data_IF_435803266550
#
_entry.id   IF_435803266550
#
_cell.length_a   1.000
_cell.length_b   1.000
_cell.length_c   1.000
_cell.angle_alpha   90.00
_cell.angle_beta   90.00
_cell.angle_gamma   90.00
#
_symmetry.space_group_name_H-M   'P 1'
#
loop_
_entity.id
_entity.type
_entity.pdbx_description
1 polymer ?
#
# COMPACT_ATOMS: atom_id res chain seq x y z
N UNK A 1 -52.10 9.57 -28.92
CA UNK A 1 -51.81 9.27 -30.33
C UNK A 1 -50.17 8.93 -30.37
N UNK A 2 -49.68 8.04 -30.79
CA UNK A 2 -48.55 7.31 -31.65
C UNK A 2 -47.54 7.86 -32.02
N UNK A 3 -46.91 7.65 -32.61
CA UNK A 3 -46.38 6.17 -33.11
C UNK A 3 -44.77 6.48 -32.87
N UNK A 4 -43.54 5.40 -32.92
CA UNK A 4 -42.53 5.22 -33.71
C UNK A 4 -41.36 6.06 -32.98
N UNK A 5 -40.22 5.65 -32.99
CA UNK A 5 -39.23 5.22 -33.54
C UNK A 5 -37.98 4.27 -33.25
N UNK A 6 -37.62 3.25 -34.06
CA UNK A 6 -36.89 2.03 -34.07
C UNK A 6 -35.69 2.10 -34.72
N UNK A 7 -34.57 1.91 -33.73
CA UNK A 7 -33.66 1.09 -34.08
C UNK A 7 -32.60 0.61 -33.70
N UNK A 8 -32.36 -0.82 -33.73
CA UNK A 8 -31.51 -1.80 -33.62
C UNK A 8 -29.81 -1.26 -33.58
N UNK A 9 -29.02 -1.92 -32.84
CA UNK A 9 -27.68 -2.49 -32.93
C UNK A 9 -27.62 -3.66 -32.59
N UNK A 10 -27.31 -4.83 -32.75
CA UNK A 10 -26.21 -6.07 -32.07
C UNK A 10 -24.94 -6.14 -32.77
N UNK A 11 -24.45 -5.98 -32.05
CA UNK A 11 -22.26 -6.00 -31.93
C UNK A 11 -21.77 -7.38 -30.90
N UNK A 12 -21.60 -8.44 -31.29
CA UNK A 12 -21.53 -9.48 -30.44
C UNK A 12 -20.00 -9.35 -30.70
N UNK A 13 -19.16 -9.68 -29.17
CA UNK A 13 -18.22 -10.19 -28.72
C UNK A 13 -17.39 -10.77 -28.10
N UNK A 14 -17.20 -12.02 -28.43
CA UNK A 14 -16.78 -13.18 -28.20
C UNK A 14 -15.14 -12.94 -28.47
N UNK A 15 -14.33 -12.88 -27.29
CA UNK A 15 -12.54 -13.58 -27.71
C UNK A 15 -11.83 -13.88 -26.51
N UNK A 16 -11.45 -15.06 -26.37
CA UNK A 16 -10.95 -16.00 -25.50
C UNK A 16 -9.46 -15.37 -25.92
N UNK A 17 -8.77 -15.60 -25.01
CA UNK A 17 -7.08 -15.77 -25.23
C UNK A 17 -6.72 -16.64 -24.70
N UNK A 18 -5.75 -17.09 -25.57
CA UNK A 18 -4.75 -18.31 -25.33
C UNK A 18 -3.57 -17.75 -25.93
N UNK A 19 -2.69 -17.88 -25.15
CA UNK A 19 -1.08 -17.83 -25.16
C UNK A 19 -0.38 -17.71 -26.26
N UNK A 20 0.99 -16.86 -25.96
CA UNK A 20 1.95 -17.64 -26.41
C UNK A 20 2.83 -16.43 -28.30
N UNK A 21 3.53 -15.84 -27.39
CA UNK A 21 4.97 -15.85 -28.23
C UNK A 21 5.66 -15.38 -29.39
N UNK A 22 6.21 -14.32 -29.52
CA UNK A 22 7.67 -13.95 -30.26
C UNK A 22 7.63 -13.65 -31.76
N UNK A 23 7.33 -12.30 -31.34
CA UNK A 23 8.28 -11.79 -32.85
C UNK A 23 9.16 -12.17 -33.97
N UNK A 24 9.22 -12.62 -35.78
CA UNK A 24 10.15 -11.92 -35.93
C UNK A 24 9.45 -11.64 -37.49
N UNK A 25 10.91 -10.81 -38.23
CA UNK A 25 10.77 -10.00 -39.24
C UNK A 25 10.95 -10.26 -40.38
N UNK A 26 10.69 -9.67 -40.84
CA UNK A 26 10.34 -9.70 -43.20
C UNK A 26 11.72 -10.59 -43.95
N UNK A 27 11.87 -11.43 -44.31
CA UNK A 27 11.98 -11.06 -46.12
C UNK A 27 11.71 -12.22 -47.08
N UNK A 28 11.19 -11.60 -48.49
CA UNK A 28 10.90 -12.66 -49.01
C UNK A 28 11.79 -13.62 -50.36
N UNK A 29 11.23 -14.56 -50.69
CA UNK A 29 11.30 -15.29 -52.27
C UNK A 29 10.70 -16.03 -52.83
N UNK A 30 10.04 -15.94 -53.64
CA UNK A 30 10.01 -17.07 -54.41
C UNK A 30 9.99 -18.66 -54.80
N UNK A 31 8.85 -18.54 -55.24
CA UNK A 31 8.19 -20.09 -56.18
C UNK A 31 8.53 -21.48 -56.10
N UNK A 32 7.84 -22.46 -56.80
CA UNK A 32 6.09 -22.78 -56.66
C UNK A 32 5.93 -24.22 -56.44
N UNK A 33 5.05 -24.40 -56.22
CA UNK A 33 4.64 -25.96 -55.88
C UNK A 33 3.17 -26.31 -56.12
N UNK A 34 3.50 -27.21 -57.62
CA UNK A 34 2.72 -27.85 -58.44
C UNK A 34 1.83 -29.10 -57.56
N UNK A 35 0.88 -29.18 -58.17
CA UNK A 35 -0.53 -30.49 -57.25
C UNK A 35 0.03 -31.15 -58.84
N UNK A 36 -0.53 -32.59 -59.11
CA UNK A 36 -1.42 -33.01 -58.55
C UNK A 36 -1.76 -34.71 -58.04
N UNK A 37 -2.24 -35.48 -57.70
CA UNK A 37 -3.00 -36.58 -57.91
C UNK A 37 -2.56 -37.95 -56.81
N UNK A 38 -3.19 -38.31 -55.98
CA UNK A 38 -3.71 -39.38 -55.75
C UNK A 38 -4.09 -40.75 -56.93
N UNK A 39 -4.36 -42.24 -56.58
CA UNK A 39 -4.22 -42.84 -55.46
C UNK A 39 -3.69 -44.08 -55.76
N UNK A 40 -3.42 -45.17 -54.88
CA UNK A 40 -3.45 -46.87 -55.31
C UNK A 40 -4.07 -47.35 -53.91
N UNK A 41 -4.65 -48.22 -54.06
CA UNK A 41 -5.58 -48.99 -52.81
C UNK A 41 -5.19 -50.32 -52.79
N UNK A 42 -4.64 -51.12 -51.79
CA UNK A 42 -5.14 -52.20 -51.39
C UNK A 42 -4.87 -53.07 -49.73
N UNK A 43 -5.72 -53.47 -49.36
CA UNK A 43 -5.63 -54.18 -48.50
C UNK A 43 -5.18 -54.47 -46.86
N UNK A 44 -5.94 -53.79 -46.10
CA UNK A 44 -6.44 -54.69 -44.92
C UNK A 44 -5.66 -56.20 -44.68
N UNK A 45 -5.09 -56.49 -43.05
CA UNK A 45 -6.22 -56.83 -41.90
C UNK A 45 -5.07 -57.15 -40.81
N UNK A 46 -5.44 -56.74 -39.87
CA UNK A 46 -5.58 -57.46 -38.10
C UNK A 46 -4.02 -57.20 -37.54
N UNK A 47 -4.49 -56.02 -36.81
CA UNK A 47 -3.37 -56.23 -35.25
C UNK A 47 -4.60 -55.98 -34.24
N UNK A 48 -5.29 -56.87 -34.18
CA UNK A 48 -5.47 -57.43 -32.09
C UNK A 48 -5.51 -56.03 -31.55
N UNK A 49 -6.66 -55.64 -30.97
CA UNK A 49 -6.89 -55.50 -29.08
C UNK A 49 -5.80 -55.49 -28.41
N UNK A 50 -5.30 -54.46 -28.11
CA UNK A 50 -4.57 -53.87 -26.93
C UNK A 50 -5.47 -53.16 -26.09
N UNK A 51 -6.42 -54.48 -25.72
CA UNK A 51 -6.87 -53.75 -24.07
C UNK A 51 -5.64 -53.31 -23.21
N UNK A 52 -5.41 -51.88 -22.97
CA UNK A 52 -4.11 -51.60 -21.80
C UNK A 52 -5.46 -51.01 -20.76
N UNK A 53 -5.46 -51.66 -19.77
CA UNK A 53 -5.78 -51.30 -18.51
C UNK A 53 -6.07 -50.15 -18.33
N UNK A 54 -7.76 -49.76 -18.50
CA UNK A 54 -8.79 -48.84 -18.16
C UNK A 54 -8.55 -48.47 -16.41
N UNK A 55 -8.28 -49.99 -16.22
CA UNK A 55 -8.95 -50.10 -14.38
C UNK A 55 -7.89 -49.22 -13.33
N UNK A 56 -6.49 -48.87 -13.79
CA UNK A 56 -5.29 -48.51 -13.26
C UNK A 56 -5.88 -47.00 -13.48
N UNK A 57 -6.80 -46.42 -14.08
CA UNK A 57 -6.96 -44.65 -14.43
C UNK A 57 -7.70 -44.24 -13.50
N UNK A 58 -9.10 -44.98 -13.16
CA UNK A 58 -10.08 -44.26 -12.32
C UNK A 58 -9.54 -43.95 -10.61
N UNK A 59 -8.82 -44.92 -10.35
CA UNK A 59 -8.05 -44.89 -8.77
C UNK A 59 -7.41 -43.84 -8.54
N UNK A 60 -6.36 -42.79 -9.53
CA UNK A 60 -5.48 -41.80 -9.99
C UNK A 60 -6.35 -40.95 -10.02
N UNK A 61 -7.57 -41.09 -11.47
CA UNK A 61 -8.56 -39.75 -11.30
C UNK A 61 -8.98 -39.36 -9.95
N UNK A 62 -9.61 -40.14 -9.63
CA UNK A 62 -10.58 -40.01 -8.58
C UNK A 62 -9.83 -39.73 -7.19
N UNK A 63 -8.60 -40.12 -6.74
CA UNK A 63 -7.80 -39.63 -5.50
C UNK A 63 -7.23 -38.08 -6.14
N UNK A 64 -7.23 -37.57 -7.51
CA UNK A 64 -6.91 -36.30 -7.69
C UNK A 64 -7.95 -35.44 -7.15
N UNK A 65 -9.42 -35.81 -7.68
CA UNK A 65 -10.49 -34.79 -7.65
C UNK A 65 -10.50 -34.81 -5.99
N UNK A 66 -10.49 -35.67 -5.19
CA UNK A 66 -10.93 -35.76 -4.05
C UNK A 66 -9.75 -34.76 -3.04
N UNK A 67 -8.95 -34.92 -3.46
CA UNK A 67 -7.55 -33.71 -3.13
C UNK A 67 -7.98 -31.91 -3.32
N UNK A 68 -8.98 -31.96 -4.62
CA UNK A 68 -9.53 -30.78 -4.99
C UNK A 68 -10.39 -30.40 -3.96
N UNK A 69 -11.34 -31.50 -3.73
CA UNK A 69 -12.33 -31.21 -2.90
C UNK A 69 -12.38 -31.01 -1.60
N UNK A 70 -10.91 -31.53 -1.26
CA UNK A 70 -10.59 -31.23 0.35
C UNK A 70 -9.82 -29.94 0.36
N UNK A 71 -9.29 -29.37 -0.55
CA UNK A 71 -9.03 -27.84 -1.28
C UNK A 71 -10.44 -27.26 -0.68
N UNK A 72 -11.15 -27.36 -1.65
CA UNK A 72 -12.34 -26.58 -1.76
C UNK A 72 -13.44 -26.50 -0.34
N UNK A 73 -13.42 -27.98 0.53
CA UNK A 73 -14.05 -27.85 1.60
C UNK A 73 -13.22 -27.21 3.11
N UNK A 74 -11.77 -26.93 2.70
CA UNK A 74 -11.22 -26.21 3.91
C UNK A 74 -11.02 -24.57 3.48
N UNK A 75 -11.68 -24.41 2.04
CA UNK A 75 -11.84 -22.81 1.35
C UNK A 75 -13.20 -22.30 1.79
N UNK A 76 -13.90 -23.40 2.21
CA UNK A 76 -15.47 -22.91 2.45
C UNK A 76 -15.10 -22.87 4.10
N UNK A 77 -14.41 -23.51 5.36
CA UNK A 77 -14.08 -23.23 6.53
C UNK A 77 -13.26 -21.94 6.75
N UNK A 78 -12.16 -21.83 5.85
CA UNK A 78 -11.77 -20.37 6.19
C UNK A 78 -13.06 -19.04 5.66
N UNK A 79 -13.92 -19.31 4.73
CA UNK A 79 -14.62 -18.20 4.39
C UNK A 79 -16.03 -18.55 5.39
N UNK A 80 -15.53 -19.17 6.53
CA UNK A 80 -16.77 -18.89 7.81
C UNK A 80 -18.02 -19.87 7.35
N UNK A 81 -17.85 -20.99 6.68
CA UNK A 81 -18.95 -22.05 6.51
C UNK A 81 -19.61 -22.17 7.81
N UNK A 82 -18.62 -22.66 8.40
CA UNK A 82 -19.05 -23.39 10.41
C UNK A 82 -19.71 -22.61 10.84
N UNK A 83 -19.48 -20.98 10.70
CA UNK A 83 -20.31 -19.87 11.19
C UNK A 83 -21.77 -19.57 10.61
N UNK A 84 -22.09 -19.34 9.48
CA UNK A 84 -23.10 -19.31 8.45
C UNK A 84 -23.85 -20.00 7.95
N UNK A 85 -23.23 -21.71 7.90
CA UNK A 85 -23.86 -22.59 6.89
C UNK A 85 -23.81 -24.38 7.68
N UNK A 86 -23.51 -24.05 9.24
CA UNK A 86 -23.21 -25.12 9.62
C UNK A 86 -23.54 -26.03 9.50
N UNK A 87 -24.90 -26.47 9.50
CA UNK A 87 -25.35 -28.04 9.13
C UNK A 87 -25.15 -28.57 7.52
N UNK A 88 -25.32 -27.24 6.95
CA UNK A 88 -25.47 -27.67 5.76
C UNK A 88 -23.94 -28.23 5.60
N UNK A 89 -22.57 -27.39 6.09
CA UNK A 89 -21.11 -27.60 6.18
C UNK A 89 -21.23 -29.56 6.56
N UNK A 90 -21.74 -29.36 7.77
CA UNK A 90 -22.29 -31.03 8.43
C UNK A 90 -22.48 -31.85 7.49
N UNK A 91 -23.52 -31.81 7.06
CA UNK A 91 -24.22 -32.59 5.46
C UNK A 91 -23.48 -32.90 4.59
N UNK A 92 -22.70 -32.38 3.97
CA UNK A 92 -21.65 -32.23 3.73
C UNK A 92 -20.50 -32.88 3.68
N UNK A 93 -19.96 -32.76 5.34
CA UNK A 93 -19.32 -33.35 5.59
C UNK A 93 -19.34 -35.13 5.50
N UNK A 94 -20.64 -35.15 6.13
CA UNK A 94 -21.05 -36.90 5.74
C UNK A 94 -21.27 -37.47 4.77
N UNK A 95 -21.82 -36.83 3.88
CA UNK A 95 -21.60 -36.98 2.35
C UNK A 95 -19.58 -37.29 2.16
N UNK A 96 -19.13 -36.54 2.73
CA UNK A 96 -17.39 -36.55 2.02
C UNK A 96 -17.12 -37.83 2.46
N UNK A 97 -17.07 -38.14 3.92
CA UNK A 97 -17.13 -39.68 4.79
C UNK A 97 -17.42 -40.40 3.88
N UNK A 98 -18.56 -40.28 3.73
CA UNK A 98 -19.17 -41.37 2.66
C UNK A 98 -18.23 -41.41 1.27
N UNK A 99 -18.25 -40.94 0.52
CA UNK A 99 -17.52 -41.01 -0.76
C UNK A 99 -16.10 -41.40 -0.60
N UNK A 100 -15.41 -41.19 0.78
CA UNK A 100 -13.88 -41.51 0.87
C UNK A 100 -14.26 -42.73 0.82
N UNK A 101 -14.78 -43.88 1.70
CA UNK A 101 -15.23 -44.85 1.83
C UNK A 101 -15.19 -45.63 0.84
N UNK A 102 -16.48 -45.28 -0.26
CA UNK A 102 -16.54 -45.82 -1.66
C UNK A 102 -15.38 -45.77 -2.46
N UNK A 103 -14.45 -44.59 -2.27
CA UNK A 103 -13.10 -44.28 -3.30
C UNK A 103 -12.05 -45.50 -2.82
N UNK A 104 -12.09 -45.47 -1.23
CA UNK A 104 -11.05 -46.84 -0.95
C UNK A 104 -11.55 -48.37 -1.69
N UNK A 105 -12.97 -48.83 -1.13
CA UNK A 105 -13.64 -50.00 -1.36
C UNK A 105 -13.72 -50.14 -3.06
N UNK A 106 -13.60 -49.57 -4.04
CA UNK A 106 -14.18 -49.28 -5.24
C UNK A 106 -13.19 -49.09 -6.38
N UNK A 107 -13.14 -49.71 -7.27
CA UNK A 107 -12.68 -48.72 -8.73
C UNK A 107 -13.31 -48.13 -9.64
N UNK A 108 -14.86 -47.53 -9.21
CA UNK A 108 -15.58 -47.33 -9.92
C UNK A 108 -15.03 -45.90 -10.56
N UNK A 109 -15.90 -45.01 -11.68
CA UNK A 109 -15.67 -43.83 -12.08
C UNK A 109 -16.37 -43.52 -11.22
N UNK A 110 -16.06 -42.58 -9.97
CA UNK A 110 -17.05 -41.36 -9.08
C UNK A 110 -16.90 -40.09 -9.13
N UNK A 111 -15.94 -39.46 -10.57
CA UNK A 111 -15.60 -38.16 -11.00
C UNK A 111 -16.91 -36.96 -10.63
N UNK A 112 -18.33 -37.91 -11.11
CA UNK A 112 -19.71 -37.45 -11.32
C UNK A 112 -19.90 -36.52 -9.59
N UNK A 113 -20.06 -37.44 -8.70
CA UNK A 113 -20.22 -37.43 -7.79
C UNK A 113 -19.05 -36.61 -6.70
N UNK A 114 -17.71 -36.68 -6.98
CA UNK A 114 -16.92 -36.74 -6.53
C UNK A 114 -17.14 -34.37 -6.96
N UNK A 115 -17.14 -34.44 -8.02
CA UNK A 115 -17.39 -32.96 -8.88
C UNK A 115 -18.84 -32.59 -8.09
N UNK A 116 -19.71 -33.15 -7.87
CA UNK A 116 -21.01 -32.35 -7.68
C UNK A 116 -20.53 -32.23 -6.09
N UNK A 117 -19.80 -32.94 -5.07
CA UNK A 117 -19.73 -32.20 -3.79
C UNK A 117 -18.73 -31.12 -3.65
N UNK A 118 -17.44 -30.98 -4.54
CA UNK A 118 -16.55 -30.09 -4.67
C UNK A 118 -17.06 -28.67 -5.15
N UNK A 119 -18.65 -28.91 -6.06
CA UNK A 119 -19.10 -27.63 -6.42
C UNK A 119 -20.16 -27.51 -5.01
N UNK A 120 -20.65 -27.84 -4.71
CA UNK A 120 -21.31 -27.62 -3.43
C UNK A 120 -20.65 -26.80 -2.20
N UNK A 121 -19.02 -27.41 -1.48
CA UNK A 121 -18.33 -26.52 -1.00
C UNK A 121 -18.13 -25.74 -1.48
N UNK A 122 -17.58 -25.21 -2.57
CA UNK A 122 -17.40 -24.39 -3.49
C UNK A 122 -18.53 -22.65 -3.28
N UNK A 123 -20.03 -23.74 -3.15
CA UNK A 123 -20.98 -22.57 -3.29
C UNK A 123 -20.71 -22.36 -2.29
N UNK A 124 -20.19 -23.35 -0.45
CA UNK A 124 -20.55 -22.67 0.76
C UNK A 124 -19.74 -21.49 0.68
N UNK A 125 -18.23 -21.50 0.11
CA UNK A 125 -17.38 -20.89 0.54
C UNK A 125 -17.74 -19.60 -0.04
N UNK A 126 -18.36 -19.39 -1.14
CA UNK A 126 -18.90 -18.41 -1.84
C UNK A 126 -20.23 -17.42 -1.19
N UNK A 127 -20.99 -18.18 -0.90
CA UNK A 127 -22.13 -18.27 0.43
C UNK A 127 -21.66 -17.50 1.21
N UNK A 128 -20.69 -18.11 2.33
CA UNK A 128 -19.99 -17.28 3.35
C UNK A 128 -19.20 -16.09 3.00
N UNK A 129 -18.64 -16.19 2.02
CA UNK A 129 -18.12 -14.73 1.66
C UNK A 129 -19.16 -13.18 1.47
N UNK A 130 -19.94 -13.90 0.80
CA UNK A 130 -21.28 -12.70 0.53
C UNK A 130 -22.21 -12.81 1.64
N UNK A 131 -22.27 -13.65 3.36
CA UNK A 131 -22.65 -12.95 3.95
C UNK A 131 -21.64 -11.80 4.56
N UNK A 132 -20.22 -12.15 4.34
CA UNK A 132 -19.21 -11.09 4.89
C UNK A 132 -19.28 -9.63 4.29
N UNK A 133 -19.61 -10.20 2.90
CA UNK A 133 -19.60 -8.52 2.60
C UNK A 133 -21.30 -8.15 2.70
N UNK A 134 -22.05 -8.51 3.24
CA UNK A 134 -23.81 -8.35 2.93
C UNK A 134 -23.09 -7.42 4.78
N UNK A 135 -23.01 -8.10 5.66
CA UNK A 135 -22.83 -7.44 6.70
C UNK A 135 -21.32 -6.20 6.70
N UNK A 136 -20.59 -6.12 6.10
CA UNK A 136 -19.80 -5.10 5.56
C UNK A 136 -20.50 -3.63 5.06
N UNK A 137 -21.56 -4.39 3.97
CA UNK A 137 -22.35 -3.46 3.35
C UNK A 137 -22.93 -2.07 4.58
N UNK A 138 -24.20 -3.03 4.86
CA UNK A 138 -24.41 -2.73 6.47
C UNK A 138 -24.16 -2.03 7.19
N UNK A 139 -22.80 -2.26 7.73
CA UNK A 139 -22.19 -1.44 8.47
C UNK A 139 -22.07 -0.20 8.10
N UNK A 140 -21.78 -0.16 7.01
CA UNK A 140 -21.44 0.97 6.61
C UNK A 140 -22.29 2.14 5.57
N UNK A 141 -23.59 1.42 5.98
CA UNK A 141 -24.54 1.82 5.59
C UNK A 141 -24.87 2.16 3.83
N UNK A 142 -24.06 1.47 3.59
CA UNK A 142 -24.54 1.32 1.95
C UNK A 142 -25.56 0.52 0.93
N UNK A 143 -25.52 -0.32 1.66
CA UNK A 143 -27.51 -0.81 2.07
C UNK A 143 -28.22 0.46 1.15
N UNK A 144 -27.96 1.04 1.98
CA UNK A 144 -29.38 2.21 1.48
C UNK A 144 -28.61 3.57 1.08
N UNK A 145 -27.11 3.82 0.56
CA UNK A 145 -27.22 4.32 -0.26
C UNK A 145 -27.00 3.76 -1.68
N UNK A 146 -27.22 2.64 -1.71
CA UNK A 146 -27.31 1.65 -3.01
C UNK A 146 -28.44 0.97 -3.36
N UNK A 147 -29.80 1.24 -2.34
CA UNK A 147 -30.54 0.65 -2.45
C UNK A 147 -31.39 -0.33 -3.33
N UNK A 148 -31.50 -0.10 -4.90
CA UNK A 148 -31.94 -0.29 -6.37
C UNK A 148 -30.96 -1.73 -6.47
N UNK A 149 -29.73 -1.32 -5.76
CA UNK A 149 -28.76 -3.01 -6.49
C UNK A 149 -28.66 -3.68 -5.27
N UNK A 150 -28.86 -3.25 -3.99
CA UNK A 150 -29.21 -4.08 -2.71
C UNK A 150 -30.23 -4.63 -2.84
N UNK A 151 -31.70 -4.47 -3.06
CA UNK A 151 -32.54 -4.90 -2.85
C UNK A 151 -32.44 -6.10 -4.80
N UNK A 152 -31.67 -5.67 -5.38
CA UNK A 152 -31.64 -6.54 -6.09
C UNK A 152 -30.71 -8.24 -5.98
N UNK A 153 -29.45 -7.44 -5.46
CA UNK A 153 -28.70 -8.40 -4.30
C UNK A 153 -29.66 -9.58 -3.44
N UNK A 154 -30.41 -9.02 -2.61
CA UNK A 154 -31.36 -9.25 -1.96
C UNK A 154 -31.81 -10.75 -2.49
N UNK A 155 -32.64 -10.41 -3.67
CA UNK A 155 -33.27 -11.58 -4.16
C UNK A 155 -32.43 -12.60 -4.74
N UNK A 156 -31.31 -12.63 -5.37
CA UNK A 156 -30.41 -13.45 -5.51
C UNK A 156 -30.01 -14.22 -4.58
N UNK A 157 -30.02 -13.53 -3.43
CA UNK A 157 -29.51 -13.99 -2.08
C UNK A 157 -30.38 -15.08 -1.71
N UNK A 158 -31.67 -15.12 -2.08
CA UNK A 158 -32.79 -15.55 -1.60
C UNK A 158 -32.86 -16.98 -2.30
N UNK A 159 -32.83 -16.64 -3.82
CA UNK A 159 -32.65 -17.88 -5.07
C UNK A 159 -31.42 -19.11 -4.23
N UNK A 160 -29.98 -18.24 -4.07
CA UNK A 160 -29.18 -19.41 -4.11
C UNK A 160 -29.63 -20.08 -2.50
N UNK A 161 -30.03 -19.33 -1.34
CA UNK A 161 -30.78 -20.01 0.06
C UNK A 161 -31.26 -21.44 -0.69
N UNK A 162 -32.26 -20.88 -1.45
CA UNK A 162 -33.59 -21.86 -1.99
C UNK A 162 -32.69 -22.79 -2.60
N UNK A 163 -31.49 -22.59 -3.74
CA UNK A 163 -30.48 -23.91 -4.32
C UNK A 163 -29.61 -24.79 -3.23
N UNK A 164 -29.42 -23.78 -2.01
CA UNK A 164 -28.77 -25.01 -1.39
C UNK A 164 -29.61 -25.46 -0.49
N UNK A 165 -30.86 -25.17 0.34
CA UNK A 165 -32.04 -26.07 1.41
C UNK A 165 -32.63 -26.93 0.16
N UNK A 166 -32.88 -26.46 -0.78
CA UNK A 166 -33.74 -27.34 -2.02
C UNK A 166 -33.08 -28.74 -2.46
N UNK A 167 -31.38 -28.56 -1.43
CA UNK A 167 -30.17 -30.10 -2.41
C UNK A 167 -30.28 -29.31 -3.82
N UNK A 168 -30.09 -28.86 -4.81
CA UNK A 168 -30.15 -28.28 -6.39
C UNK A 168 -28.24 -28.88 -6.19
N UNK A 169 -28.32 -29.23 -7.59
CA UNK A 169 -27.26 -29.64 -7.74
C UNK A 169 -26.11 -29.34 -7.53
N UNK A 170 -24.43 -29.47 -7.02
CA UNK A 170 -23.66 -28.28 -6.84
C UNK A 170 -23.07 -27.48 -8.06
N UNK A 171 -22.94 -27.99 -9.39
CA UNK A 171 -22.96 -26.97 -10.34
C UNK A 171 -23.86 -25.80 -9.77
N UNK A 172 -25.42 -25.91 -10.15
CA UNK A 172 -26.37 -24.97 -9.74
C UNK A 172 -25.94 -24.06 -8.61
N UNK A 173 -25.90 -24.70 -7.33
CA UNK A 173 -25.63 -23.60 -6.54
C UNK A 173 -24.66 -22.85 -6.16
N UNK A 174 -23.23 -23.68 -7.22
CA UNK A 174 -21.80 -22.56 -6.61
C UNK A 174 -22.03 -21.65 -8.12
N UNK A 175 -22.90 -21.64 -9.37
CA UNK A 175 -23.55 -20.89 -10.13
C UNK A 175 -24.12 -19.26 -9.30
N UNK A 176 -25.01 -20.02 -8.71
CA UNK A 176 -25.66 -19.07 -7.68
C UNK A 176 -25.26 -18.50 -6.80
N UNK A 177 -24.40 -19.35 -6.45
CA UNK A 177 -23.28 -18.54 -5.45
C UNK A 177 -22.28 -17.36 -5.87
N UNK A 178 -21.56 -17.65 -6.89
CA UNK A 178 -20.65 -16.42 -7.49
C UNK A 178 -22.03 -15.44 -8.18
N UNK A 179 -23.03 -15.48 -8.77
CA UNK A 179 -23.70 -14.39 -9.11
C UNK A 179 -24.22 -13.54 -8.48
N UNK A 180 -24.65 -14.12 -6.92
CA UNK A 180 -24.74 -13.46 -5.72
C UNK A 180 -23.57 -12.85 -4.76
N UNK A 181 -22.70 -13.50 -4.64
CA UNK A 181 -21.18 -12.64 -4.40
C UNK A 181 -20.74 -11.41 -5.43
N UNK A 182 -20.76 -11.57 -6.53
CA UNK A 182 -20.80 -10.77 -7.67
C UNK A 182 -21.40 -9.16 -7.49
N UNK A 183 -22.92 -9.68 -6.97
CA UNK A 183 -23.56 -8.36 -7.28
C UNK A 183 -23.73 -7.35 -5.67
N UNK A 184 -22.97 -8.31 -4.58
CA UNK A 184 -22.81 -7.87 -3.14
C UNK A 184 -21.71 -6.94 -3.53
N UNK A 185 -20.31 -7.83 -3.91
CA UNK A 185 -19.08 -6.96 -3.89
C UNK A 185 -18.92 -5.98 -5.33
N UNK A 186 -19.74 -6.05 -6.68
CA UNK A 186 -20.07 -4.49 -6.83
C UNK A 186 -20.42 -3.88 -6.03
N UNK A 187 -21.66 -3.68 -5.32
CA UNK A 187 -21.78 -3.02 -4.14
C UNK A 187 -20.97 -2.00 -3.19
N UNK A 188 -20.27 -3.28 -2.46
CA UNK A 188 -19.09 -3.00 -2.23
C UNK A 188 -17.83 -2.19 -2.73
N UNK A 189 -17.04 -2.68 -3.59
CA UNK A 189 -16.48 -2.28 -4.18
C UNK A 189 -16.38 -0.71 -4.72
N UNK A 190 -17.82 -0.45 -5.58
CA UNK A 190 -17.99 0.41 -6.02
C UNK A 190 -18.23 1.91 -4.79
N UNK A 191 -18.72 1.53 -3.86
CA UNK A 191 -19.35 2.20 -2.76
C UNK A 191 -18.10 2.93 -2.13
N UNK A 192 -17.11 1.94 -1.81
CA UNK A 192 -15.67 1.94 -1.06
C UNK A 192 -14.60 2.94 -1.98
N UNK A 193 -14.62 2.51 -3.51
CA UNK A 193 -14.39 3.39 -4.42
C UNK A 193 -14.52 4.61 -4.40
N UNK A 194 -15.79 5.17 -4.37
CA UNK A 194 -16.46 6.66 -4.22
C UNK A 194 -15.88 7.30 -2.74
N UNK A 195 -15.99 6.57 -2.12
CA UNK A 195 -15.32 7.31 -0.65
C UNK A 195 -13.91 7.33 -0.58
N UNK A 196 -12.75 6.38 -1.09
CA UNK A 196 -11.47 6.54 -1.16
C UNK A 196 -11.18 7.70 -2.28
N UNK A 197 -12.00 7.80 -3.63
CA UNK A 197 -11.78 8.94 -4.35
C UNK A 197 -11.80 10.31 -3.43
N UNK A 198 -12.98 10.62 -2.48
CA UNK A 198 -13.13 11.75 -2.50
C UNK A 198 -12.22 11.76 -0.89
N UNK A 199 -11.70 10.98 0.22
CA UNK A 199 -10.96 10.61 0.96
C UNK A 199 -9.18 11.02 0.29
N UNK A 200 -9.14 10.92 -1.16
CA UNK A 200 -8.18 10.68 -1.33
C UNK A 200 -7.74 12.44 -1.88
N UNK A 201 -8.98 12.73 -2.01
CA UNK A 201 -8.69 14.60 -2.61
C UNK A 201 -8.83 15.13 -1.13
N UNK A 202 -9.54 14.95 0.23
CA UNK A 202 -9.44 15.75 1.21
C UNK A 202 -7.71 15.14 1.73
N UNK A 203 -7.18 14.36 1.81
CA UNK A 203 -5.75 13.97 1.74
C UNK A 203 -4.96 15.55 1.13
N UNK A 204 -5.01 15.38 0.13
CA UNK A 204 -4.49 15.91 -0.96
C UNK A 204 -4.43 17.70 -0.65
N UNK A 205 -5.64 17.78 -0.22
CA UNK A 205 -6.00 19.00 0.53
C UNK A 205 -5.67 19.29 1.90
N UNK A 206 -5.28 18.47 3.07
CA UNK A 206 -4.81 18.47 4.39
C UNK A 206 -3.28 18.65 3.85
N UNK A 207 -2.73 17.64 2.99
CA UNK A 207 -0.95 18.29 2.60
C UNK A 207 -0.72 19.32 1.77
N UNK A 208 -1.63 19.98 1.74
CA UNK A 208 -1.36 21.44 0.65
C UNK A 208 -1.06 22.40 2.03
N UNK A 209 -2.05 21.63 3.19
CA UNK A 209 -2.09 23.14 4.27
C UNK A 209 -0.51 22.66 5.18
N UNK A 210 -0.61 21.62 5.17
CA UNK A 210 0.79 21.27 6.17
C UNK A 210 1.75 21.64 4.81
N UNK A 211 1.80 21.61 3.98
CA UNK A 211 3.17 22.75 2.80
C UNK A 211 3.08 23.38 3.47
N UNK A 212 1.54 24.87 3.13
CA UNK A 212 1.76 25.94 3.63
C UNK A 212 2.16 26.56 4.91
N UNK A 213 2.50 25.16 6.06
CA UNK A 213 3.10 25.76 7.15
C UNK A 213 4.49 25.29 6.92
N UNK A 214 5.12 24.90 5.77
CA UNK A 214 6.39 24.39 5.79
C UNK A 214 6.74 23.15 6.18
N UNK A 215 5.49 22.44 6.87
CA UNK A 215 5.74 20.92 7.36
C UNK A 215 6.89 19.82 7.34
N UNK A 216 7.01 19.50 5.89
CA UNK A 216 7.82 18.94 5.30
C UNK A 216 9.78 19.42 5.46
N UNK A 217 9.87 20.70 5.86
CA UNK A 217 10.89 21.19 6.71
C UNK A 217 11.18 20.94 8.09
N UNK A 218 10.11 21.74 8.90
CA UNK A 218 9.93 21.49 10.45
C UNK A 218 10.06 20.04 10.85
N UNK A 219 9.47 19.32 10.37
CA UNK A 219 9.39 18.07 10.85
C UNK A 219 9.48 16.71 9.66
N UNK A 220 10.61 16.76 9.46
CA UNK A 220 10.77 16.12 8.06
C UNK A 220 10.50 14.35 7.78
N UNK A 221 10.92 14.03 9.16
CA UNK A 221 10.55 12.37 9.22
C UNK A 221 8.75 11.99 9.29
N UNK A 222 8.42 12.89 9.88
CA UNK A 222 6.90 12.76 10.41
C UNK A 222 6.14 12.83 8.81
N UNK A 223 6.55 14.10 8.12
CA UNK A 223 5.70 13.87 7.47
C UNK A 223 6.12 13.49 6.11
N UNK A 224 7.34 12.56 6.11
CA UNK A 224 7.68 11.04 5.07
C UNK A 224 6.83 10.46 5.36
N UNK A 225 6.96 9.72 6.66
CA UNK A 225 6.14 8.62 7.57
C UNK A 225 4.85 8.98 6.58
N UNK A 226 3.86 10.29 6.72
CA UNK A 226 2.74 10.27 6.14
C UNK A 226 2.43 10.49 4.75
N UNK A 227 3.64 10.83 4.50
CA UNK A 227 3.29 10.27 2.78
C UNK A 227 3.12 9.45 2.28
N UNK A 228 4.46 8.18 2.80
CA UNK A 228 4.41 7.22 2.82
C UNK A 228 2.79 6.24 2.95
N UNK A 229 2.00 6.47 4.13
CA UNK A 229 0.82 6.21 4.37
C UNK A 229 -0.07 6.44 3.06
N UNK A 230 -0.04 7.75 2.48
CA UNK A 230 -0.81 7.73 1.36
C UNK A 230 -0.30 7.33 0.01
N UNK A 231 0.80 6.74 -0.19
CA UNK A 231 1.00 6.06 -0.95
C UNK A 231 0.77 5.09 -0.98
N UNK A 232 0.74 4.16 -0.06
CA UNK A 232 0.05 2.46 0.39
C UNK A 232 -1.26 3.05 -0.06
N UNK A 233 -2.05 4.10 -0.14
CA UNK A 233 -3.32 4.26 -0.82
C UNK A 233 -3.15 4.13 -2.07
N UNK A 234 -2.01 4.69 -2.64
CA UNK A 234 -2.21 4.86 -4.17
C UNK A 234 -2.13 3.55 -4.45
N UNK A 235 -1.06 2.51 -3.69
CA UNK A 235 -1.07 1.03 -4.43
C UNK A 235 -2.27 0.42 -4.10
N UNK A 236 -2.71 0.69 -2.93
CA UNK A 236 -4.58 -0.17 -2.61
C UNK A 236 -5.33 0.11 -3.82
N UNK A 237 -5.27 1.07 -4.25
CA UNK A 237 -5.98 1.51 -5.19
C UNK A 237 -5.79 1.13 -6.45
N UNK A 238 -4.42 1.22 -7.23
CA UNK A 238 -4.03 0.31 -8.40
C UNK A 238 -4.44 -1.13 -8.17
N UNK A 239 -4.08 -1.85 -7.49
CA UNK A 239 -4.59 -2.95 -6.78
C UNK A 239 -5.85 -3.45 -6.28
N UNK A 240 -6.89 -2.54 -6.48
CA UNK A 240 -7.84 -2.69 -7.08
C UNK A 240 -8.71 -2.78 -5.35
N UNK A 241 -8.08 -2.90 -4.45
CA UNK A 241 -8.74 -2.80 -3.06
C UNK A 241 -8.93 -1.32 -2.52
N UNK A 242 -10.38 -0.46 -2.91
CA UNK A 242 -10.57 0.29 -2.52
C UNK A 242 -10.99 0.41 -1.03
N UNK A 243 -11.16 -0.66 -0.13
CA UNK A 243 -11.21 -0.73 1.06
C UNK A 243 -10.29 -0.39 1.89
N UNK A 244 -9.00 -1.10 1.56
CA UNK A 244 -7.52 -0.49 2.49
C UNK A 244 -6.86 0.56 1.73
N UNK A 245 -7.68 1.16 0.26
CA UNK A 245 -7.24 2.87 -0.22
C UNK A 245 -7.82 3.59 0.57
N UNK A 246 -9.36 3.74 1.11
CA UNK A 246 -10.25 4.48 1.78
C UNK A 246 -9.17 4.56 3.10
N UNK A 247 -9.00 3.46 4.06
CA UNK A 247 -8.32 3.87 5.53
C UNK A 247 -7.17 4.28 4.99
N UNK A 248 -6.66 4.17 4.27
CA UNK A 248 -4.54 4.94 4.42
C UNK A 248 -5.05 6.67 3.67
N UNK A 249 -5.83 6.88 2.86
CA UNK A 249 -6.13 7.95 2.62
C UNK A 249 -6.76 8.56 4.00
N UNK A 250 -7.89 8.22 4.66
CA UNK A 250 -8.43 8.98 5.69
C UNK A 250 -7.44 8.89 6.76
N UNK A 251 -6.70 7.74 7.13
CA UNK A 251 -4.90 7.96 7.86
C UNK A 251 -4.03 9.29 6.96
N UNK A 252 -3.77 9.31 6.25
CA UNK A 252 -2.88 10.61 5.61
C UNK A 252 -3.47 11.60 6.16
N UNK A 253 -5.14 11.70 5.94
CA UNK A 253 -6.01 13.23 5.75
C UNK A 253 -5.62 13.73 7.19
N UNK A 254 -5.74 13.01 8.05
CA UNK A 254 -6.01 13.75 9.65
C UNK A 254 -4.09 13.31 10.07
N UNK A 255 -3.42 12.53 9.61
CA UNK A 255 -1.93 13.15 10.51
C UNK A 255 -1.66 14.46 9.21
N UNK A 256 -2.08 14.68 7.93
CA UNK A 256 -1.57 15.84 7.63
C UNK A 256 -2.52 17.20 8.32
N UNK A 257 -3.49 17.28 8.61
CA UNK A 257 -4.15 18.05 9.00
C UNK A 257 -3.95 18.34 11.00
N UNK A 258 -3.47 17.23 11.72
CA UNK A 258 -2.75 17.40 12.72
C UNK A 258 -1.04 18.38 12.55
N UNK A 259 -0.59 17.66 11.77
CA UNK A 259 0.82 18.18 11.63
C UNK A 259 0.69 19.94 11.24
N UNK A 260 0.00 20.19 10.37
CA UNK A 260 -0.80 21.49 9.81
C UNK A 260 -0.99 22.39 11.29
N UNK A 261 -1.75 21.64 11.55
CA UNK A 261 -1.93 22.55 13.19
C UNK A 261 -0.53 22.81 14.46
N UNK A 262 -0.19 21.54 14.58
CA UNK A 262 1.16 21.87 15.44
C UNK A 262 2.24 22.57 15.14
N UNK A 263 2.26 22.11 13.96
CA UNK A 263 3.76 23.73 12.81
C UNK A 263 3.06 24.77 12.87
N UNK A 264 1.55 25.27 12.69
CA UNK A 264 1.13 26.43 13.09
C UNK A 264 0.98 27.39 13.83
N UNK A 265 0.76 26.54 14.89
CA UNK A 265 0.94 27.13 16.24
C UNK A 265 2.21 27.51 17.14
N UNK A 266 3.25 25.84 16.48
CA UNK A 266 4.64 26.97 16.81
C UNK A 266 5.54 27.70 16.40
N UNK A 267 4.64 28.39 15.11
CA UNK A 267 5.16 29.35 14.18
C UNK A 267 4.56 30.74 14.86
N UNK A 268 3.16 30.63 15.29
CA UNK A 268 2.29 31.73 15.87
C UNK A 268 3.62 31.98 16.92
N UNK A 269 3.54 30.83 18.03
CA UNK A 269 4.01 31.41 19.14
C UNK A 269 5.55 32.17 19.00
N UNK A 270 6.82 31.96 18.01
CA UNK A 270 7.66 32.06 17.60
C UNK A 270 7.48 33.75 16.93
N UNK A 271 6.47 33.87 16.27
CA UNK A 271 6.73 35.01 15.70
C UNK A 271 6.01 36.18 16.64
N UNK A 272 5.26 35.43 17.59
CA UNK A 272 5.32 36.37 18.78
C UNK A 272 6.12 36.70 19.57
N UNK A 273 7.42 35.76 19.75
CA UNK A 273 8.10 36.11 20.47
C UNK A 273 9.44 36.88 19.72
N UNK A 274 9.40 36.94 18.24
CA UNK A 274 10.45 37.79 17.67
C UNK A 274 9.87 39.30 17.08
N UNK A 275 8.43 39.44 17.57
CA UNK A 275 7.50 40.75 17.01
C UNK A 275 7.57 41.35 18.56
N UNK A 276 7.75 40.33 20.00
CA UNK A 276 7.83 41.35 21.17
C UNK A 276 9.37 41.62 21.06
N UNK A 277 10.29 40.82 21.03
CA UNK A 277 11.55 41.13 20.82
C UNK A 277 12.14 42.76 19.90
N UNK A 278 11.20 42.74 19.05
CA UNK A 278 11.57 43.80 17.89
C UNK A 278 11.19 44.74 18.46
N UNK A 279 10.06 45.19 19.21
CA UNK A 279 9.44 45.93 20.14
C UNK A 279 10.48 46.58 21.08
N UNK A 280 11.10 45.48 21.52
CA UNK A 280 11.98 45.96 22.70
C UNK A 280 13.27 46.54 22.26
N UNK A 281 13.46 45.93 21.04
CA UNK A 281 14.94 46.46 20.39
C UNK A 281 15.04 48.18 19.83
N UNK A 282 13.26 48.35 19.22
CA UNK A 282 12.57 49.59 19.43
C UNK A 282 12.86 50.96 20.46
N UNK A 283 12.28 50.03 21.39
CA UNK A 283 12.44 51.20 22.42
C UNK A 283 13.32 51.32 23.03
N UNK A 284 14.64 50.33 23.02
CA UNK A 284 15.83 50.69 23.55
C UNK A 284 16.26 51.65 22.64
N UNK A 285 16.43 51.76 21.35
CA UNK A 285 16.83 51.98 20.11
C UNK A 285 16.20 53.67 20.19
N UNK A 286 14.88 54.33 20.71
CA UNK A 286 14.27 55.68 20.67
C UNK A 286 14.60 55.78 22.67
N UNK A 287 15.21 55.06 23.08
CA UNK A 287 15.72 55.81 24.74
C UNK A 287 16.97 56.03 24.74
N UNK A 288 17.65 55.32 23.18
CA UNK A 288 19.08 55.61 23.31
C UNK A 288 19.12 57.09 22.72
N UNK A 289 18.68 57.18 21.86
CA UNK A 289 18.24 58.80 20.79
C UNK A 289 17.31 59.61 21.85
N UNK A 290 16.91 59.42 22.52
CA UNK A 290 16.14 60.58 23.49
C UNK A 290 17.49 60.75 24.28
N UNK A 291 18.14 59.91 25.20
CA UNK A 291 19.46 59.99 25.66
C UNK A 291 20.61 61.20 24.99
N UNK A 292 20.64 60.82 23.87
CA UNK A 292 21.67 61.52 23.02
C UNK A 292 21.26 62.92 22.58
N UNK A 293 19.90 63.18 22.20
CA UNK A 293 19.17 64.34 22.52
C UNK A 293 19.31 65.18 24.31
N UNK A 294 18.93 64.83 25.16
CA UNK A 294 18.69 65.32 26.63
C UNK A 294 20.59 65.72 26.90
N UNK A 295 21.37 64.71 26.82
CA UNK A 295 22.47 64.83 27.13
C UNK A 295 23.37 64.74 26.19
N UNK A 296 24.18 65.40 25.29
CA UNK A 296 24.96 64.91 24.24
C UNK A 296 26.34 64.92 24.94
N UNK A 297 26.94 64.10 24.37
CA UNK A 297 28.02 64.15 24.93
C UNK A 297 28.75 65.58 23.75
N UNK A 298 29.02 66.74 24.59
CA UNK A 298 29.53 67.91 23.96
C UNK A 298 31.02 67.81 23.78
N UNK A 299 31.93 68.69 22.83
CA UNK A 299 33.01 68.66 22.97
C UNK A 299 34.01 69.29 24.18
N UNK A 300 33.19 69.05 25.69
CA UNK A 300 34.07 69.35 26.98
C UNK A 300 34.85 68.03 27.15
N UNK A 301 35.42 68.53 27.97
CA UNK A 301 36.68 67.44 28.46
C UNK A 301 36.13 66.83 29.47
N UNK A 302 36.23 65.46 29.23
CA UNK A 302 35.59 64.65 29.98
C UNK A 302 36.62 64.08 30.72
N UNK A 303 36.36 64.24 32.63
CA UNK A 303 37.39 63.95 33.28
C UNK A 303 37.73 62.68 32.86
N UNK A 304 38.75 62.17 33.11
CA UNK A 304 39.35 60.87 33.03
C UNK A 304 39.33 60.14 31.51
N UNK A 305 38.96 60.94 30.34
CA UNK A 305 39.03 60.37 28.90
C UNK A 305 40.17 61.51 28.52
N UNK A 306 41.76 60.97 28.73
CA UNK A 306 42.39 62.43 27.67
C UNK A 306 42.36 62.66 26.19
N UNK A 307 42.91 63.47 25.32
CA UNK A 307 43.08 63.82 24.24
C UNK A 307 43.23 62.69 23.24
N UNK A 308 42.99 62.68 22.21
CA UNK A 308 43.37 61.28 21.34
C UNK A 308 45.22 61.02 21.08
N UNK A 309 45.32 62.30 21.44
CA UNK A 309 47.00 61.95 21.20
C UNK A 309 47.64 61.88 22.46
N UNK A 310 47.35 61.50 23.67
CA UNK A 310 47.67 61.47 24.86
C UNK A 310 48.57 60.27 24.83
N UNK A 311 49.67 60.53 24.94
CA UNK A 311 50.59 59.21 25.10
C UNK A 311 50.00 58.53 26.54
N UNK A 312 48.95 57.51 26.68
CA UNK A 312 48.62 56.90 27.87
C UNK A 312 49.14 56.29 28.84
N UNK A 313 51.03 56.15 28.67
CA UNK A 313 51.73 55.61 28.97
C UNK A 313 52.89 56.52 29.60
N UNK A 314 53.80 56.29 30.47
CA UNK A 314 55.60 56.88 30.62
C UNK A 314 56.09 55.92 29.63
N UNK A 315 56.71 56.54 29.02
CA UNK A 315 57.29 55.92 28.31
C UNK A 315 58.59 55.12 29.38
N UNK A 316 57.71 53.82 29.68
CA UNK A 316 58.56 52.74 30.66
C UNK A 316 60.31 52.75 30.01
N UNK A 317 61.24 53.48 30.36
CA UNK A 317 62.06 53.18 30.21
C UNK A 317 63.07 52.31 30.89
N UNK A 318 62.77 50.80 30.25
CA UNK A 318 63.02 49.76 29.95
C UNK A 318 64.73 50.31 30.28
N UNK A 319 65.83 49.68 31.13
CA UNK A 319 67.31 50.06 31.34
C UNK A 319 67.69 49.13 29.83
N UNK A 320 68.95 49.34 28.99
CA UNK A 320 69.12 48.59 27.85
C UNK A 320 69.26 47.20 28.02
N UNK A 321 68.52 46.08 27.48
CA UNK A 321 68.71 44.96 27.82
C UNK A 321 70.15 44.45 27.37
N UNK A 322 71.24 45.28 26.92
CA UNK A 322 72.95 44.52 26.97
C UNK A 322 73.74 44.99 28.41
N UNK A 323 72.59 45.72 29.15
CA UNK A 323 73.36 45.65 30.80
C UNK A 323 73.20 44.57 31.64
N UNK A 324 72.33 43.83 31.19
CA UNK A 324 71.76 42.16 31.71
C UNK A 324 72.38 41.30 31.28
N UNK A 325 73.88 41.22 31.78
CA UNK A 325 74.94 40.47 31.38
C UNK A 325 74.04 39.29 32.93
N UNK A 326 73.59 38.20 32.35
CA UNK A 326 73.10 36.98 32.70
C UNK A 326 74.25 36.00 32.44
N UNK A 327 75.31 35.93 33.32
CA UNK A 327 76.13 34.71 32.97
C UNK A 327 75.67 33.66 33.31
N UNK A 328 75.34 32.85 31.73
CA UNK A 328 74.70 31.66 32.10
C UNK A 328 75.65 30.67 32.43
N UNK A 329 75.70 29.80 33.20
CA UNK A 329 76.36 28.35 33.15
C UNK A 329 76.41 27.21 32.29
N UNK A 330 76.80 27.40 31.07
CA UNK A 330 76.84 26.38 30.04
C UNK A 330 77.42 24.75 30.73
N UNK A 331 76.55 24.08 31.05
CA UNK A 331 76.24 23.25 31.16
C UNK A 331 74.65 22.57 31.92
N UNK A 332 73.83 21.53 30.92
CA UNK A 332 73.73 20.13 30.79
C UNK A 332 72.84 19.58 29.99
N UNK A 333 72.82 18.33 29.56
CA UNK A 333 73.25 17.58 28.31
C UNK A 333 71.30 17.35 28.06
N UNK A 334 71.01 17.09 26.56
CA UNK A 334 69.76 16.82 26.22
C UNK A 334 69.62 15.21 25.91
N UNK A 335 68.41 15.15 27.41
CA UNK A 335 67.50 13.73 26.84
C UNK A 335 66.43 14.12 26.47
N UNK A 336 65.82 13.43 25.35
CA UNK A 336 64.98 14.08 24.67
C UNK A 336 64.21 12.48 25.20
N UNK A 337 63.28 12.16 25.74
CA UNK A 337 62.04 11.63 25.65
C UNK A 337 60.55 12.47 26.15
N UNK A 338 59.58 11.99 25.66
CA UNK A 338 58.47 11.89 25.82
C UNK A 338 57.09 13.38 25.66
N UNK A 339 57.15 14.28 24.07
CA UNK A 339 55.82 14.54 24.50
C UNK A 339 55.57 14.87 23.06
N UNK A 340 55.57 14.09 22.49
CA UNK A 340 55.02 13.82 20.55
C UNK A 340 54.40 12.89 20.64
N UNK A 341 52.80 12.56 20.96
CA UNK A 341 51.53 11.21 21.20
C UNK A 341 51.11 12.19 22.02
N UNK A 342 50.52 12.82 22.31
CA UNK A 342 48.59 13.46 22.12
C UNK A 342 47.89 14.47 21.11
N UNK A 343 48.61 15.01 20.09
CA UNK A 343 47.70 15.82 19.39
C UNK A 343 47.45 15.46 17.82
N UNK A 344 47.15 14.09 17.62
CA UNK A 344 47.09 13.23 16.49
C UNK A 344 45.85 12.79 16.93
N UNK A 345 45.25 12.11 17.73
CA UNK A 345 43.54 11.42 17.82
C UNK A 345 42.50 12.75 17.89
N UNK A 346 42.68 13.78 18.17
CA UNK A 346 41.49 15.05 18.26
C UNK A 346 41.00 15.18 16.74
N UNK A 347 41.60 14.58 15.40
CA UNK A 347 41.00 15.35 13.90
C UNK A 347 41.05 14.56 13.36
N UNK A 348 40.37 12.97 13.41
CA UNK A 348 40.41 12.28 12.24
C UNK A 348 38.69 11.39 12.61
N UNK A 349 38.10 12.28 13.15
CA UNK A 349 36.38 11.38 13.52
C UNK A 349 35.45 12.16 13.15
N UNK A 350 35.62 13.10 12.14
CA UNK A 350 34.41 13.59 11.23
C UNK A 350 34.17 13.77 10.07
N UNK A 351 34.80 13.04 9.65
CA UNK A 351 34.64 13.16 7.83
C UNK A 351 34.12 11.47 7.02
N UNK A 352 33.21 10.57 7.90
CA UNK A 352 32.01 9.81 7.04
C UNK A 352 30.80 9.68 8.12
N UNK A 353 29.64 10.29 7.73
CA UNK A 353 28.49 10.09 7.71
C UNK A 353 27.61 10.82 6.29
#
# INVERSE_FOLDING_TARGET
MKKLLIALMAISLIFGLASCKSTKQEDASETPVEQPQEPTDETVEDTTDESTDETDSFAEKNAKLMEQLSGSRDGAIKAGADKYYADQLSALDEQLKALKDKVADSNEDLSEEIEDLNYRYLALQKASETKQLKEKIEEHGFDQDNKIAYDAAEALLAELEKAINENASGKVQYKAAEATYAAYHAIFYNSFKKLADAERKSALEQKKAADNVKAGVAQKDRYKAITEVFQKGDNAYVTKNPEAAFDCYKEAKEKYEALAIEIAEKRAAAQKRIDEAKAKVQDVENFAGEADVKAPIGDEKIDGIEEKDSVLLEEDKFENPDDAVIEVEDSVEVENDGVVEVFKDAFKAEGDR
#
